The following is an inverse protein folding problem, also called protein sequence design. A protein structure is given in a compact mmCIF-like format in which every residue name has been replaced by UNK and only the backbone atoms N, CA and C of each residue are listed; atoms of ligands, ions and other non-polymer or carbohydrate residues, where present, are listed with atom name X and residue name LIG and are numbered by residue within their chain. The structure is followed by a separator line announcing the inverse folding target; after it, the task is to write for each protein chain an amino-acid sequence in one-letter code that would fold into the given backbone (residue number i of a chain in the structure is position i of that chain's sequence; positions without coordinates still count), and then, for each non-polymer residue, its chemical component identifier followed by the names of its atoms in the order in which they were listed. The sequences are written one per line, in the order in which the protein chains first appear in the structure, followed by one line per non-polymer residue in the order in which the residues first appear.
data_IF_035197764778
#
_entry.id   IF_035197764778
#
_cell.length_a   1.000
_cell.length_b   1.000
_cell.length_c   1.000
_cell.angle_alpha   90.00
_cell.angle_beta   90.00
_cell.angle_gamma   90.00
#
_symmetry.space_group_name_H-M   'P 1'
#
loop_
_entity.id
_entity.type
_entity.pdbx_description
1 polymer ?
#
# COMPACT_ATOMS: atom_id res chain seq x y z
N UNK A 1 -36.38 1.79 29.62
CA UNK A 1 -36.04 0.35 29.12
C UNK A 1 -34.75 0.14 28.59
N UNK A 2 -33.75 -0.11 28.92
CA UNK A 2 -32.11 -0.24 28.18
C UNK A 2 -32.36 -1.63 27.19
N UNK A 3 -32.23 -1.69 26.35
CA UNK A 3 -32.71 -3.35 25.50
C UNK A 3 -30.68 -3.39 26.04
N UNK A 4 -30.90 -4.69 26.91
CA UNK A 4 -29.84 -5.79 27.26
C UNK A 4 -29.85 -6.43 26.06
N UNK A 5 -28.71 -6.18 24.98
CA UNK A 5 -28.55 -6.98 24.14
C UNK A 5 -27.35 -7.50 24.75
N UNK A 6 -26.97 -8.33 25.50
CA UNK A 6 -26.12 -9.77 24.95
C UNK A 6 -26.63 -10.77 24.16
N UNK A 7 -26.27 -10.19 22.87
CA UNK A 7 -25.72 -11.02 21.61
C UNK A 7 -24.63 -12.22 21.94
N UNK A 8 -25.00 -12.91 22.85
CA UNK A 8 -24.01 -13.80 22.64
C UNK A 8 -24.33 -14.93 21.32
N UNK A 9 -23.02 -14.62 20.89
CA UNK A 9 -22.36 -15.29 18.86
C UNK A 9 -22.82 -16.71 19.00
N UNK A 10 -24.04 -17.12 18.26
CA UNK A 10 -24.02 -18.41 17.97
C UNK A 10 -22.89 -19.44 17.20
N UNK A 11 -22.67 -20.33 17.51
CA UNK A 11 -21.85 -21.45 17.32
C UNK A 11 -21.21 -21.22 15.28
N UNK A 12 -23.04 -21.32 15.12
CA UNK A 12 -22.69 -21.07 13.41
C UNK A 12 -22.49 -19.88 13.10
N UNK A 13 -22.97 -18.58 13.88
CA UNK A 13 -22.34 -17.19 13.47
C UNK A 13 -21.43 -17.15 13.67
N UNK A 14 -20.40 -17.33 14.45
CA UNK A 14 -18.98 -17.58 15.07
C UNK A 14 -18.44 -18.79 13.74
N UNK A 15 -18.75 -19.41 13.42
CA UNK A 15 -18.38 -20.38 11.95
C UNK A 15 -18.25 -19.35 10.75
N UNK A 16 -19.52 -19.22 10.59
CA UNK A 16 -19.61 -18.25 9.26
C UNK A 16 -18.58 -17.09 9.14
N UNK A 17 -18.44 -16.29 10.60
CA UNK A 17 -17.90 -15.17 10.12
C UNK A 17 -16.11 -15.80 10.15
N UNK A 18 -15.75 -16.75 10.77
CA UNK A 18 -14.67 -17.25 10.65
C UNK A 18 -14.03 -17.63 9.38
N UNK A 19 -15.20 -18.28 8.34
CA UNK A 19 -15.52 -19.15 7.49
C UNK A 19 -15.01 -17.80 6.29
N UNK A 20 -16.10 -16.33 6.57
CA UNK A 20 -15.50 -15.26 5.59
C UNK A 20 -14.18 -14.73 5.93
N UNK A 21 -13.68 -14.60 6.78
CA UNK A 21 -12.12 -13.86 7.22
C UNK A 21 -11.31 -14.90 6.00
N UNK A 22 -11.25 -16.11 6.82
CA UNK A 22 -10.39 -17.43 6.29
C UNK A 22 -10.48 -17.31 4.41
N UNK A 23 -11.66 -16.82 3.97
CA UNK A 23 -11.83 -16.89 2.32
C UNK A 23 -11.18 -15.54 1.95
N UNK A 24 -11.52 -14.84 2.64
CA UNK A 24 -10.58 -13.55 2.07
C UNK A 24 -8.97 -13.23 2.29
N UNK A 25 -8.57 -13.98 3.46
CA UNK A 25 -7.24 -14.33 3.91
C UNK A 25 -6.50 -15.17 2.62
N UNK A 26 -6.95 -15.98 2.42
CA UNK A 26 -7.23 -17.03 1.28
C UNK A 26 -6.68 -16.76 -0.62
N UNK A 27 -7.53 -15.83 -0.15
CA UNK A 27 -7.59 -14.84 -1.54
C UNK A 27 -6.40 -13.99 -1.72
N UNK A 28 -6.18 -13.00 -0.59
CA UNK A 28 -5.55 -11.72 -0.23
C UNK A 28 -3.86 -12.68 -0.55
N UNK A 29 -3.59 -13.66 0.08
CA UNK A 29 -2.87 -14.56 -0.13
C UNK A 29 -2.11 -15.66 -1.16
N UNK A 30 -3.73 -15.85 -2.02
CA UNK A 30 -3.13 -16.25 -3.37
C UNK A 30 -2.17 -15.90 -4.41
N UNK A 31 -2.19 -16.45 -5.38
CA UNK A 31 -1.05 -15.84 -6.22
C UNK A 31 -2.41 -15.24 -7.30
N UNK A 32 -3.24 -15.19 -7.35
CA UNK A 32 -4.46 -14.32 -8.10
C UNK A 32 -5.07 -13.17 -7.28
N UNK A 33 -4.45 -12.70 -6.24
CA UNK A 33 -5.05 -11.50 -5.62
C UNK A 33 -5.42 -10.70 -6.12
N UNK A 34 -4.85 -10.06 -7.42
CA UNK A 34 -5.49 -9.19 -8.06
C UNK A 34 -6.18 -8.90 -8.84
N UNK A 35 -7.02 -10.08 -8.90
CA UNK A 35 -8.09 -10.65 -10.01
C UNK A 35 -9.17 -10.23 -9.10
N UNK A 36 -10.29 -9.60 -9.98
CA UNK A 36 -11.21 -8.95 -9.78
C UNK A 36 -12.28 -9.78 -9.21
N UNK A 37 -12.37 -11.11 -9.97
CA UNK A 37 -13.30 -11.94 -9.84
C UNK A 37 -13.37 -13.09 -8.62
N UNK A 38 -11.54 -13.85 -8.30
CA UNK A 38 -10.70 -14.31 -7.63
C UNK A 38 -10.50 -14.43 -6.70
N UNK A 39 -9.58 -12.61 -6.69
CA UNK A 39 -8.98 -11.94 -5.51
C UNK A 39 -9.36 -11.66 -4.39
N UNK A 40 -8.72 -10.73 -3.77
CA UNK A 40 -9.57 -10.15 -2.23
C UNK A 40 -10.45 -9.51 -2.86
N UNK A 41 -10.87 -8.65 -3.81
CA UNK A 41 -11.49 -7.60 -4.45
C UNK A 41 -13.38 -8.49 -4.04
N UNK A 42 -13.68 -9.29 -4.61
CA UNK A 42 -14.55 -10.29 -4.44
C UNK A 42 -15.05 -10.34 -2.97
N UNK A 43 -14.01 -10.68 -2.35
CA UNK A 43 -14.90 -10.64 -0.56
C UNK A 43 -15.05 -9.57 0.51
N UNK A 44 -14.00 -8.45 -0.22
CA UNK A 44 -14.37 -7.29 0.61
C UNK A 44 -14.86 -5.99 -0.26
N UNK A 45 -15.00 -4.91 0.61
CA UNK A 45 -15.54 -3.87 0.28
C UNK A 45 -14.29 -2.96 0.20
N UNK A 46 -13.54 -2.64 -1.30
CA UNK A 46 -12.08 -2.07 -1.37
C UNK A 46 -12.52 -0.86 -0.94
N UNK A 47 -13.63 -0.19 -1.55
CA UNK A 47 -13.63 1.85 -1.00
C UNK A 47 -13.62 1.57 0.55
N UNK A 48 -14.33 0.57 1.78
CA UNK A 48 -14.21 0.71 2.58
C UNK A 48 -12.99 0.69 3.42
N UNK A 49 -12.03 -0.28 2.52
CA UNK A 49 -10.21 -1.11 3.36
C UNK A 49 -9.74 0.46 2.72
N UNK A 50 -9.68 1.03 1.79
CA UNK A 50 -9.25 2.05 1.14
C UNK A 50 -9.49 3.32 2.25
N UNK A 51 -10.60 3.53 2.44
CA UNK A 51 -11.13 4.55 3.56
C UNK A 51 -10.56 4.08 5.17
N UNK A 52 -10.80 3.33 4.91
CA UNK A 52 -9.98 2.86 6.87
C UNK A 52 -8.22 2.82 6.34
N UNK A 53 -7.71 3.08 5.29
CA UNK A 53 -6.32 3.18 4.88
C UNK A 53 -5.95 4.31 5.20
N UNK A 54 -6.65 5.57 4.66
CA UNK A 54 -6.21 6.79 4.51
C UNK A 54 -6.75 7.38 6.02
N UNK A 55 -7.60 6.95 6.74
CA UNK A 55 -7.94 7.40 8.22
C UNK A 55 -6.81 6.91 9.21
N UNK A 56 -6.08 5.57 9.02
CA UNK A 56 -5.11 5.35 9.60
C UNK A 56 -4.13 6.16 9.52
N UNK A 57 -3.73 6.30 7.93
CA UNK A 57 -2.57 7.38 7.57
C UNK A 57 -2.61 8.48 8.15
N UNK A 58 -3.47 9.33 7.70
CA UNK A 58 -3.57 10.47 8.38
C UNK A 58 -3.46 10.82 10.02
N UNK A 59 -4.02 10.15 10.76
CA UNK A 59 -3.81 9.81 11.86
C UNK A 59 -2.32 9.47 12.32
N UNK A 60 -2.06 8.69 11.79
CA UNK A 60 -0.87 7.72 11.99
C UNK A 60 -1.48 6.99 13.52
N UNK A 61 -2.33 6.61 13.58
CA UNK A 61 -2.57 5.79 14.96
C UNK A 61 -1.26 4.44 14.98
N UNK A 62 -1.33 4.65 15.70
CA UNK A 62 -0.36 3.32 16.21
C UNK A 62 -0.49 2.02 16.07
N UNK A 63 -1.93 1.66 16.54
CA UNK A 63 -2.45 0.90 16.99
C UNK A 63 -3.60 0.16 15.50
N UNK A 64 -3.77 2.01 14.54
CA UNK A 64 -5.16 1.46 13.74
C UNK A 64 -4.93 0.21 12.82
N UNK A 65 -4.07 -0.65 12.62
CA UNK A 65 -3.90 -1.55 11.72
C UNK A 65 -3.91 -2.91 12.48
N UNK A 66 -3.37 -3.24 13.79
CA UNK A 66 -3.53 -4.36 14.71
C UNK A 66 -4.33 -4.37 15.76
N UNK A 67 -4.54 -3.39 16.63
CA UNK A 67 -5.21 -4.04 17.94
C UNK A 67 -6.35 -2.87 18.23
N UNK A 68 -6.49 -1.52 17.41
CA UNK A 68 -7.77 -0.94 17.38
C UNK A 68 -8.65 -0.76 15.94
N UNK A 69 -8.60 -1.97 15.28
CA UNK A 69 -9.16 -2.71 13.86
C UNK A 69 -10.30 -3.10 13.99
N UNK A 70 -11.41 -2.25 13.45
CA UNK A 70 -13.07 -3.38 13.39
C UNK A 70 -13.26 -3.67 11.92
N UNK A 71 -13.74 -4.84 11.03
CA UNK A 71 -14.48 -5.02 10.25
C UNK A 71 -16.05 -5.73 10.46
N UNK A 72 -16.94 -5.11 10.35
CA UNK A 72 -18.32 -5.46 9.78
C UNK A 72 -18.56 -5.97 8.95
N UNK A 73 -19.87 -7.23 8.77
CA UNK A 73 -20.09 -7.74 7.68
C UNK A 73 -22.23 -7.94 7.94
N UNK A 74 -22.52 -7.28 6.73
CA UNK A 74 -23.71 -8.00 6.59
C UNK A 74 -24.29 -9.17 6.15
N UNK A 75 -25.21 -9.77 6.15
CA UNK A 75 -25.83 -11.68 5.59
C UNK A 75 -25.71 -11.00 4.15
N UNK A 76 -25.19 -12.17 3.93
CA UNK A 76 -25.04 -12.58 2.30
C UNK A 76 -26.52 -12.04 1.45
N UNK A 77 -27.72 -11.64 1.63
CA UNK A 77 -28.57 -11.75 1.21
C UNK A 77 -28.58 -10.16 0.95
N UNK A 78 -28.15 -9.48 1.84
CA UNK A 78 -27.60 -7.74 1.64
C UNK A 78 -26.55 -7.40 1.37
N UNK A 79 -25.67 -7.83 1.71
CA UNK A 79 -24.08 -7.44 1.96
C UNK A 79 -23.02 -8.99 1.99
N UNK A 80 -22.54 -9.63 0.61
CA UNK A 80 -21.73 -10.62 0.95
C UNK A 80 -20.29 -10.17 1.20
N UNK A 81 -20.12 -8.57 1.10
CA UNK A 81 -18.65 -8.04 1.31
C UNK A 81 -18.87 -8.08 2.45
N UNK A 82 -16.92 -7.87 3.02
CA UNK A 82 -16.41 -7.30 4.46
C UNK A 82 -16.44 -6.25 4.59
N UNK A 83 -16.22 -5.27 5.34
CA UNK A 83 -16.09 -3.62 5.34
C UNK A 83 -15.50 -3.22 6.25
N UNK A 84 -14.41 -2.41 6.27
CA UNK A 84 -13.21 -2.04 7.14
C UNK A 84 -14.30 -1.01 8.01
N UNK A 85 -14.00 -0.90 9.22
CA UNK A 85 -14.44 0.27 10.19
C UNK A 85 -15.71 -0.60 10.87
N UNK A 86 -15.92 0.40 11.58
CA UNK A 86 -15.71 1.90 12.25
C UNK A 86 -14.10 2.09 12.26
N UNK A 87 -13.40 3.22 12.36
CA UNK A 87 -12.39 3.52 12.96
C UNK A 87 -12.83 3.82 14.57
N UNK A 88 -12.02 3.43 15.73
CA UNK A 88 -11.91 3.44 16.94
C UNK A 88 -10.16 3.28 17.25
N UNK A 89 -10.38 4.14 19.04
CA UNK A 89 -9.42 4.16 19.68
C UNK A 89 -7.87 5.41 18.77
N UNK A 90 -8.37 6.71 18.33
CA UNK A 90 -7.70 7.55 17.84
C UNK A 90 -6.46 8.29 19.00
N UNK A 91 -6.72 8.13 20.46
CA UNK A 91 -5.87 9.16 21.13
C UNK A 91 -4.54 8.66 21.19
N UNK A 92 -3.87 7.78 20.61
CA UNK A 92 -2.74 7.39 20.34
C UNK A 92 -2.21 7.99 18.80
N UNK A 93 -2.64 8.63 18.39
CA UNK A 93 -2.16 9.52 17.14
C UNK A 93 -2.20 10.86 17.09
N UNK A 94 -1.89 11.19 15.55
CA UNK A 94 -1.69 12.56 15.36
C UNK A 94 -0.30 13.34 16.30
N UNK A 95 0.64 12.16 16.42
CA UNK A 95 1.84 12.28 17.09
C UNK A 95 2.14 12.26 18.26
N UNK A 96 1.14 11.82 19.08
CA UNK A 96 1.12 11.61 20.47
C UNK A 96 1.68 10.30 20.89
N UNK A 97 2.72 10.15 20.69
CA UNK A 97 3.12 8.36 21.04
C UNK A 97 4.97 8.38 20.58
N UNK A 98 5.37 8.27 21.88
CA UNK A 98 6.97 8.54 22.17
C UNK A 98 7.65 6.93 21.58
N UNK A 99 6.58 6.44 21.63
CA UNK A 99 7.54 4.79 21.08
C UNK A 99 6.99 4.66 19.78
N UNK A 100 7.42 3.35 19.04
CA UNK A 100 7.60 3.17 17.72
C UNK A 100 8.18 3.62 16.66
N UNK A 101 8.33 5.11 16.82
CA UNK A 101 8.64 6.51 16.33
C UNK A 101 7.23 6.80 16.02
N UNK A 102 5.86 7.07 16.96
CA UNK A 102 4.52 7.06 16.38
C UNK A 102 4.69 8.81 16.65
N UNK A 103 5.06 9.55 17.15
CA UNK A 103 5.56 11.16 16.72
C UNK A 103 6.36 11.68 15.45
N UNK A 104 6.55 10.84 14.71
CA UNK A 104 7.19 11.38 13.55
C UNK A 104 5.62 11.42 12.44
N UNK A 105 5.58 12.29 11.42
CA UNK A 105 5.01 12.45 10.38
C UNK A 105 5.10 11.62 9.62
N UNK A 106 6.47 11.41 9.04
CA UNK A 106 6.89 10.88 7.64
C UNK A 106 7.38 9.91 7.29
N UNK A 107 6.47 9.25 8.24
CA UNK A 107 6.62 7.21 7.64
C UNK A 107 5.53 6.80 7.90
N UNK A 108 4.83 5.55 7.19
CA UNK A 108 3.64 4.94 6.90
C UNK A 108 3.25 4.38 8.02
N UNK A 109 2.70 4.27 8.26
CA UNK A 109 1.64 3.31 9.55
C UNK A 109 1.27 2.21 9.83
N UNK A 110 1.15 1.88 8.37
CA UNK A 110 0.90 -0.03 7.93
C UNK A 110 2.39 -0.16 7.84
N UNK A 111 3.52 0.44 7.57
CA UNK A 111 5.04 -0.11 7.81
C UNK A 111 5.54 -0.12 9.30
N UNK A 112 4.66 -0.29 10.54
CA UNK A 112 5.07 -0.50 12.05
C UNK A 112 5.47 -1.54 12.31
N UNK A 113 5.55 -2.61 10.95
CA UNK A 113 6.18 -4.21 11.45
C UNK A 113 7.89 -3.91 11.20
N UNK A 114 7.93 -2.81 10.55
CA UNK A 114 9.52 -2.60 10.01
C UNK A 114 9.84 -1.62 11.22
N UNK A 115 9.30 -1.32 12.14
CA UNK A 115 9.65 -0.07 12.76
C UNK A 115 9.25 -0.99 14.72
N UNK A 116 8.46 -1.06 14.70
CA UNK A 116 8.37 -2.41 15.96
C UNK A 116 8.06 -3.62 15.94
N UNK A 117 9.00 -4.50 15.14
CA UNK A 117 9.67 -6.12 14.94
C UNK A 117 9.38 -7.25 16.04
N UNK A 118 9.48 -6.52 16.98
CA UNK A 118 9.52 -7.01 18.53
C UNK A 118 8.43 -7.07 19.52
N UNK A 119 7.54 -6.30 18.50
CA UNK A 119 6.01 -6.24 19.03
C UNK A 119 5.36 -7.73 18.80
N UNK A 120 4.04 -8.06 19.86
CA UNK A 120 3.59 -9.15 19.61
C UNK A 120 2.77 -8.93 18.80
N UNK A 121 1.50 -8.14 18.45
CA UNK A 121 0.53 -7.35 17.59
C UNK A 121 1.43 -7.06 16.61
N UNK A 122 1.35 -7.62 15.34
CA UNK A 122 2.06 -7.26 14.09
C UNK A 122 1.05 -6.72 12.89
N UNK A 123 0.63 -5.81 12.49
CA UNK A 123 -0.18 -5.47 11.49
C UNK A 123 0.04 -6.56 10.56
N UNK A 124 -1.51 -7.18 10.35
CA UNK A 124 -1.29 -8.44 8.83
C UNK A 124 -1.16 -8.03 7.95
N UNK A 125 -0.35 -8.54 6.98
CA UNK A 125 0.26 -9.01 5.91
C UNK A 125 -0.74 -8.66 4.95
N UNK A 126 -1.89 -8.82 4.85
CA UNK A 126 -3.18 -8.81 4.01
C UNK A 126 -2.91 -7.27 3.54
N UNK A 127 -2.46 -6.08 4.25
CA UNK A 127 -2.36 -4.95 4.12
C UNK A 127 -1.22 -4.54 2.95
N UNK A 128 0.05 -5.30 3.24
CA UNK A 128 1.01 -4.60 2.15
C UNK A 128 0.61 -5.81 1.08
N UNK A 129 0.21 -6.98 1.48
CA UNK A 129 -0.20 -7.33 0.03
C UNK A 129 -1.72 -6.83 -1.12
N UNK A 130 -2.28 -5.87 -0.35
CA UNK A 130 -3.20 -5.30 -1.17
C UNK A 130 -2.46 -3.68 -1.80
N UNK A 131 -1.86 -3.21 -0.71
CA UNK A 131 -1.19 -1.54 -1.28
C UNK A 131 -0.46 -1.90 -2.56
N UNK A 132 0.40 -3.34 -2.51
CA UNK A 132 1.33 -3.79 -4.11
C UNK A 132 0.20 -3.82 -5.44
N UNK A 133 -1.48 -3.90 -5.20
CA UNK A 133 -2.18 -3.73 -6.01
C UNK A 133 -2.23 -2.73 -6.64
N UNK A 134 -1.87 -2.31 -7.58
CA UNK A 134 -2.40 -0.90 -8.59
C UNK A 134 -3.81 -0.27 -8.51
N UNK A 135 -4.92 -1.79 -8.32
CA UNK A 135 -6.30 -1.20 -8.46
C UNK A 135 -6.56 -0.61 -7.04
N UNK A 136 -6.12 -0.71 -6.10
CA UNK A 136 -5.73 -0.41 -4.76
C UNK A 136 -5.24 0.76 -4.53
N UNK A 137 -3.93 0.66 -5.40
CA UNK A 137 -3.37 2.25 -5.54
C UNK A 137 -4.32 3.31 -6.02
N UNK A 138 -4.74 2.87 -7.06
CA UNK A 138 -5.72 4.24 -7.80
C UNK A 138 -6.75 4.06 -6.80
N UNK A 139 -7.44 3.35 -6.67
CA UNK A 139 -8.55 3.76 -5.53
C UNK A 139 -8.25 4.68 -4.24
N UNK A 140 -7.10 4.23 -3.83
CA UNK A 140 -6.58 4.95 -2.64
C UNK A 140 -6.17 6.58 -2.87
N UNK A 141 -5.74 7.15 -4.13
CA UNK A 141 -4.95 7.91 -4.85
C UNK A 141 -6.55 9.07 -4.71
N UNK A 142 -7.34 8.08 -5.76
CA UNK A 142 -8.56 8.70 -6.18
C UNK A 142 -9.24 9.40 -5.11
N UNK A 143 -9.80 8.39 -3.57
CA UNK A 143 -10.49 8.82 -2.41
C UNK A 143 -9.13 9.76 -1.71
N UNK A 144 -8.40 9.45 -1.55
CA UNK A 144 -7.41 10.68 -0.57
C UNK A 144 -7.51 12.19 -1.71
N UNK A 145 -6.89 12.49 -2.31
CA UNK A 145 -6.93 13.29 -3.60
C UNK A 145 -8.07 14.33 -3.58
N UNK A 146 -9.43 13.35 -3.74
CA UNK A 146 -10.95 13.70 -3.39
C UNK A 146 -11.04 14.28 -2.21
N UNK A 147 -10.63 13.74 -1.17
CA UNK A 147 -10.55 14.66 0.34
C UNK A 147 -9.68 15.63 0.04
N UNK A 148 -8.87 15.78 0.12
CA UNK A 148 -7.67 16.99 -0.36
C UNK A 148 -8.12 18.14 -0.73
N UNK A 149 -9.04 17.94 -1.76
CA UNK A 149 -9.47 19.23 -2.98
C UNK A 149 -10.38 20.61 -1.47
N UNK A 150 -10.28 21.62 -1.88
CA UNK A 150 -11.27 22.77 -1.52
C UNK A 150 -12.27 22.49 -0.90
N UNK A 151 -12.73 22.51 0.49
CA UNK A 151 -13.79 21.58 0.73
C UNK A 151 -14.28 20.07 1.43
N UNK A 152 -13.04 19.59 0.84
CA UNK A 152 -13.14 18.12 1.34
C UNK A 152 -12.37 17.50 3.04
N UNK A 153 -13.23 16.90 3.55
CA UNK A 153 -12.77 16.56 4.47
C UNK A 153 -11.45 16.31 5.08
N UNK A 154 -10.46 16.23 4.38
CA UNK A 154 -8.96 16.30 4.61
C UNK A 154 -8.59 17.75 4.36
N UNK A 155 -9.18 18.55 3.79
CA UNK A 155 -8.41 20.02 3.22
C UNK A 155 -8.03 21.07 4.46
N UNK A 156 -6.66 21.06 4.00
CA UNK A 156 -6.22 21.70 5.29
C UNK A 156 -6.72 22.84 5.99
N UNK A 157 -7.74 24.21 5.53
CA UNK A 157 -8.65 24.88 6.01
C UNK A 157 -9.74 24.43 6.64
N UNK A 158 -10.43 23.38 5.73
CA UNK A 158 -11.15 22.82 6.74
C UNK A 158 -10.69 22.26 7.98
N UNK A 159 -10.21 21.52 8.48
CA UNK A 159 -9.34 20.55 8.96
C UNK A 159 -8.97 21.63 10.37
N UNK A 160 -7.92 22.68 10.03
CA UNK A 160 -7.57 23.96 11.22
C UNK A 160 -8.90 24.79 12.20
N UNK A 161 -9.59 24.75 11.00
CA UNK A 161 -11.07 25.43 11.23
C UNK A 161 -12.61 24.15 12.12
N UNK A 162 -12.16 22.86 12.41
CA UNK A 162 -12.71 22.18 13.16
C UNK A 162 -11.86 21.97 14.60
N UNK A 163 -10.60 22.05 14.35
CA UNK A 163 -9.99 21.86 15.52
C UNK A 163 -10.22 23.10 16.45
N UNK A 164 -10.11 24.28 15.69
CA UNK A 164 -10.80 25.59 16.04
C UNK A 164 -11.79 25.77 16.75
N UNK A 165 -12.73 25.19 16.46
CA UNK A 165 -14.05 25.00 16.88
C UNK A 165 -14.31 23.96 17.93
N UNK A 166 -13.81 22.94 17.61
CA UNK A 166 -13.43 22.13 18.91
C UNK A 166 -12.69 22.72 20.30
N UNK A 167 -11.50 23.33 19.96
CA UNK A 167 -10.53 24.21 21.07
C UNK A 167 -11.39 25.21 21.51
N UNK A 168 -12.36 25.98 20.83
CA UNK A 168 -13.25 26.87 21.20
C UNK A 168 -14.44 26.08 22.21
N UNK A 169 -15.26 25.37 21.69
CA UNK A 169 -16.17 24.31 22.76
C UNK A 169 -15.56 23.93 23.90
N UNK A 170 -14.32 23.76 24.16
CA UNK A 170 -13.62 22.93 24.93
C UNK A 170 -12.97 24.41 25.88
N UNK A 171 -13.52 25.42 25.61
CA UNK A 171 -11.99 26.20 26.45
C UNK A 171 -12.46 26.02 27.98
N UNK A 172 -13.94 26.05 28.37
CA UNK A 172 -14.32 26.32 29.32
C UNK A 172 -13.93 24.67 30.63
N UNK A 173 -14.06 23.71 29.51
CA UNK A 173 -13.72 21.82 30.16
C UNK A 173 -12.45 21.81 30.49
N UNK A 174 -11.69 22.32 29.65
CA UNK A 174 -10.37 22.25 29.70
C UNK A 174 -9.56 23.18 30.74
N UNK A 175 -10.28 24.33 30.88
CA UNK A 175 -9.55 25.13 32.54
C UNK A 175 -9.65 24.82 33.48
N UNK A 176 -11.04 23.72 34.00
CA UNK A 176 -11.38 23.33 34.87
C UNK A 176 -10.40 21.70 35.19
N UNK A 177 -10.32 21.30 34.12
CA UNK A 177 -9.43 19.45 33.60
C UNK A 177 -7.90 19.95 34.22
N UNK A 178 -7.67 21.21 33.91
CA UNK A 178 -6.29 21.98 34.35
C UNK A 178 -6.00 22.00 35.80
N UNK A 179 -6.72 22.53 36.12
CA UNK A 179 -6.64 22.98 37.61
C UNK A 179 -7.04 22.01 38.71
N UNK A 180 -7.88 20.72 38.24
CA UNK A 180 -7.75 19.46 38.71
C UNK A 180 -6.54 18.70 38.58
N UNK A 181 -6.27 18.61 37.54
CA UNK A 181 -5.41 17.67 37.21
C UNK A 181 -4.42 18.55 36.05
N UNK A 182 -3.14 18.72 36.80
CA UNK A 182 -2.48 19.60 36.54
C UNK A 182 -1.18 19.19 35.41
N UNK A 183 -1.15 18.31 34.86
CA UNK A 183 -0.46 17.74 34.12
C UNK A 183 0.31 18.46 32.56
N UNK A 184 -0.24 20.23 32.54
CA UNK A 184 0.44 20.76 31.53
C UNK A 184 1.88 20.74 31.84
N UNK A 185 3.05 20.96 31.02
CA UNK A 185 3.94 20.82 30.67
C UNK A 185 4.90 19.22 31.57
N UNK A 186 3.96 18.28 31.65
CA UNK A 186 4.37 16.99 32.35
C UNK A 186 4.26 15.86 31.85
N UNK A 187 5.19 14.82 31.73
CA UNK A 187 4.73 14.07 30.95
C UNK A 187 4.14 13.08 31.36
N UNK A 188 3.06 12.71 30.53
CA UNK A 188 2.23 11.51 30.59
C UNK A 188 2.32 10.37 29.36
N UNK A 189 2.63 9.12 29.84
CA UNK A 189 2.78 8.38 29.13
C UNK A 189 1.91 8.36 27.85
N UNK A 190 1.59 8.41 26.66
CA UNK A 190 3.16 8.27 25.68
C UNK A 190 3.84 9.21 25.35
N UNK A 191 3.47 10.98 25.92
CA UNK A 191 3.97 11.46 25.35
C UNK A 191 4.82 12.47 24.52
N UNK A 192 5.21 12.36 23.40
CA UNK A 192 6.65 12.87 22.87
C UNK A 192 6.98 14.20 23.73
N UNK A 193 8.19 14.58 23.19
CA UNK A 193 8.66 15.85 23.99
C UNK A 193 8.91 16.59 22.69
N UNK A 194 9.22 17.60 22.89
CA UNK A 194 9.12 18.86 24.10
C UNK A 194 7.47 18.60 24.10
N UNK A 195 6.86 19.15 25.39
CA UNK A 195 5.45 18.91 26.07
C UNK A 195 5.35 19.89 26.07
N UNK A 196 4.21 20.76 25.88
CA UNK A 196 2.94 21.97 25.84
C UNK A 196 3.36 22.45 27.19
N UNK A 197 3.50 23.37 27.70
CA UNK A 197 3.35 23.87 28.83
C UNK A 197 1.81 24.66 29.35
N UNK A 198 0.81 24.87 28.15
CA UNK A 198 -0.36 25.37 28.52
C UNK A 198 -1.31 24.47 27.17
N UNK A 199 -2.81 25.10 27.48
CA UNK A 199 -3.74 23.89 26.37
C UNK A 199 -3.16 24.35 25.16
N UNK A 200 -3.32 25.81 25.12
CA UNK A 200 -3.10 26.24 23.40
C UNK A 200 -1.81 25.78 22.81
N UNK A 201 -1.04 25.47 23.41
CA UNK A 201 0.36 25.04 22.89
C UNK A 201 0.28 23.46 22.24
N UNK A 202 -0.83 22.69 23.15
CA UNK A 202 -1.34 21.39 22.77
C UNK A 202 -2.06 21.12 21.42
N UNK A 203 -2.90 22.52 21.65
CA UNK A 203 -3.71 22.92 20.28
C UNK A 203 -3.21 22.88 19.00
N UNK A 204 -2.00 23.87 19.39
CA UNK A 204 -1.02 24.36 18.36
C UNK A 204 0.15 23.02 18.00
N UNK A 205 0.46 22.91 18.90
CA UNK A 205 1.13 20.92 18.38
C UNK A 205 0.50 20.09 17.45
N UNK A 206 -1.13 19.92 17.51
CA UNK A 206 -1.52 18.68 16.89
C UNK A 206 -2.17 19.72 15.53
N UNK A 207 -2.13 20.99 15.19
CA UNK A 207 -2.29 21.52 14.30
C UNK A 207 -1.12 21.47 13.57
N UNK A 208 0.28 21.93 14.04
CA UNK A 208 1.61 21.75 13.33
C UNK A 208 1.83 20.18 13.00
N UNK A 209 1.71 19.26 14.22
CA UNK A 209 1.78 17.87 12.86
C UNK A 209 0.73 17.67 11.71
N UNK A 210 -0.62 17.67 12.09
CA UNK A 210 -1.36 17.42 11.18
C UNK A 210 -0.90 17.69 10.00
N UNK A 211 -0.84 19.29 10.01
CA UNK A 211 -0.61 20.00 7.99
C UNK A 211 0.79 19.06 8.13
N UNK A 212 2.03 19.11 8.99
CA UNK A 212 3.23 18.26 8.31
C UNK A 212 2.76 16.72 7.56
N UNK A 213 2.22 16.09 8.23
CA UNK A 213 1.74 14.81 7.89
C UNK A 213 0.89 15.12 6.87
N UNK A 214 0.10 15.93 6.20
CA UNK A 214 -0.84 15.78 5.05
C UNK A 214 -0.08 16.06 3.93
N UNK A 215 0.83 17.11 4.42
CA UNK A 215 1.87 17.75 3.04
C UNK A 215 3.00 16.36 3.11
N UNK A 216 3.38 15.53 3.38
CA UNK A 216 4.08 14.42 3.14
C UNK A 216 3.58 13.59 2.69
N UNK A 217 1.95 13.14 2.99
CA UNK A 217 1.36 12.31 2.52
C UNK A 217 1.14 13.00 0.82
N UNK A 218 0.25 13.77 0.75
CA UNK A 218 0.67 14.76 -0.82
C UNK A 218 1.75 14.15 -1.64
N UNK A 219 2.78 14.65 -1.30
CA UNK A 219 4.69 14.03 -1.59
C UNK A 219 4.35 12.65 -2.02
N UNK A 220 4.34 11.83 -0.59
CA UNK A 220 4.68 10.13 -1.07
C UNK A 220 3.18 8.81 -1.40
N UNK A 221 2.35 9.80 -1.49
CA UNK A 221 1.50 8.95 -1.39
C UNK A 221 1.55 8.11 -2.67
N UNK A 222 2.00 6.79 -2.98
CA UNK A 222 2.24 5.52 -3.56
C UNK A 222 1.65 6.07 -5.42
N UNK A 223 2.89 6.07 -6.32
CA UNK A 223 2.26 6.29 -7.76
C UNK A 223 1.08 5.61 -8.05
N UNK A 224 0.46 6.05 -8.98
CA UNK A 224 -0.71 5.12 -9.70
C UNK A 224 0.63 4.57 -11.06
N UNK A 225 0.55 3.51 -10.56
CA UNK A 225 1.00 1.80 -11.62
C UNK A 225 -0.53 2.35 -12.21
N UNK A 226 -0.08 3.38 -13.25
CA UNK A 226 -1.48 2.67 -14.90
C UNK A 226 -0.47 1.44 -14.84
N UNK A 227 -1.33 0.35 -14.74
CA UNK A 227 -1.18 -0.44 -16.12
C UNK A 227 -1.85 0.08 -16.90
N UNK A 228 -1.08 0.26 -17.73
CA UNK A 228 -1.62 0.09 -19.14
C UNK A 228 -2.32 -1.11 -19.12
N UNK A 229 -3.93 -1.05 -19.63
CA UNK A 229 -4.31 -2.46 -19.95
C UNK A 229 -4.25 -3.28 -21.20
N UNK A 230 -2.75 -3.07 -21.13
CA UNK A 230 -1.52 -3.77 -22.24
C UNK A 230 -0.90 -4.81 -21.66
N UNK A 231 -1.59 -5.06 -20.77
CA UNK A 231 -0.82 -6.56 -19.90
C UNK A 231 -2.34 -7.57 -20.68
N UNK A 232 -2.36 -7.99 -21.86
CA UNK A 232 -3.17 -8.54 -22.52
C UNK A 232 -2.64 -10.04 -21.71
N UNK A 233 -4.18 -10.46 -21.03
CA UNK A 233 -4.38 -11.54 -20.68
C UNK A 233 -3.98 -12.64 -21.38
N UNK A 234 -3.10 -13.71 -21.36
CA UNK A 234 -2.55 -14.55 -22.37
C UNK A 234 -1.38 -14.01 -23.30
N UNK A 235 -0.51 -13.19 -23.40
CA UNK A 235 0.47 -13.72 -24.16
C UNK A 235 1.54 -14.57 -23.21
N UNK A 236 1.37 -16.31 -23.55
CA UNK A 236 2.61 -16.90 -23.23
C UNK A 236 3.62 -16.75 -23.81
N UNK A 237 4.73 -16.05 -23.32
CA UNK A 237 5.55 -15.74 -24.17
C UNK A 237 6.13 -16.17 -23.26
N UNK A 238 6.99 -16.79 -23.36
CA UNK A 238 8.19 -17.90 -22.86
C UNK A 238 9.55 -17.01 -23.56
N UNK A 239 10.27 -16.21 -22.53
CA UNK A 239 11.55 -15.65 -22.98
C UNK A 239 12.53 -16.23 -22.01
N UNK A 240 13.63 -16.78 -22.98
CA UNK A 240 14.96 -17.68 -21.80
C UNK A 240 16.06 -17.46 -22.97
N UNK A 241 17.00 -16.90 -22.29
CA UNK A 241 18.12 -17.02 -22.51
C UNK A 241 19.33 -18.32 -22.57
N UNK A 242 20.03 -18.55 -23.51
CA UNK A 242 20.62 -19.33 -23.67
C UNK A 242 21.83 -19.34 -24.79
N UNK A 243 23.21 -19.73 -24.42
CA UNK A 243 23.47 -20.61 -22.98
C UNK A 243 23.94 -19.54 -22.04
N UNK A 244 23.44 -19.53 -20.58
CA UNK A 244 23.85 -18.65 -19.90
C UNK A 244 24.49 -19.52 -18.38
N UNK A 245 25.62 -19.11 -18.67
CA UNK A 245 26.77 -17.95 -19.39
C UNK A 245 26.81 -18.49 -20.47
N UNK A 246 27.11 -17.74 -20.97
CA UNK A 246 28.04 -17.62 -22.57
C UNK A 246 29.44 -17.26 -22.94
N UNK A 247 29.94 -16.98 -24.14
CA UNK A 247 31.42 -17.17 -24.91
C UNK A 247 31.26 -15.91 -25.25
N UNK A 248 30.58 -16.35 -26.40
CA UNK A 248 30.79 -15.56 -28.09
C UNK A 248 29.36 -15.39 -28.35
N UNK A 249 28.74 -15.72 -27.89
CA UNK A 249 27.13 -16.05 -28.95
C UNK A 249 26.86 -15.78 -27.96
N UNK A 250 24.96 -15.32 -27.88
CA UNK A 250 24.23 -15.16 -26.73
C UNK A 250 22.46 -16.09 -28.13
N UNK A 251 22.08 -16.44 -27.13
CA UNK A 251 20.75 -16.82 -27.90
C UNK A 251 19.50 -16.62 -27.17
N UNK A 252 18.15 -16.08 -27.56
CA UNK A 252 16.94 -16.23 -27.32
C UNK A 252 16.20 -17.18 -27.68
N UNK A 253 15.36 -17.68 -26.35
CA UNK A 253 14.33 -18.95 -26.91
C UNK A 253 13.32 -18.10 -26.55
N UNK A 254 12.25 -17.91 -27.83
CA UNK A 254 10.89 -17.36 -27.49
C UNK A 254 9.60 -18.32 -28.34
N UNK A 255 9.04 -18.55 -27.33
CA UNK A 255 7.82 -19.13 -27.38
C UNK A 255 7.04 -17.95 -27.61
N UNK A 256 5.77 -17.86 -28.40
CA UNK A 256 4.75 -16.64 -28.80
C UNK A 256 3.66 -18.29 -29.41
N UNK A 257 2.43 -17.50 -28.78
CA UNK A 257 0.93 -18.21 -29.22
C UNK A 257 0.82 -17.44 -30.57
N UNK A 258 0.94 -16.61 -31.37
CA UNK A 258 0.92 -16.34 -32.33
C UNK A 258 1.66 -15.70 -32.53
N UNK A 259 1.61 -15.24 -34.16
CA UNK A 259 3.03 -14.42 -34.82
C UNK A 259 2.69 -13.14 -34.17
N UNK A 260 4.14 -12.51 -34.34
CA UNK A 260 4.25 -11.22 -33.73
C UNK A 260 5.28 -10.05 -34.23
N UNK A 261 5.41 -9.09 -34.14
CA UNK A 261 6.28 -8.37 -34.06
C UNK A 261 6.97 -7.75 -32.31
N UNK A 262 8.62 -7.63 -32.61
CA UNK A 262 9.01 -7.59 -30.98
C UNK A 262 10.02 -6.88 -31.33
N UNK A 263 10.94 -6.34 -30.39
CA UNK A 263 11.79 -4.89 -30.54
C UNK A 263 12.59 -5.43 -29.51
N UNK A 264 14.01 -6.23 -29.64
CA UNK A 264 15.36 -6.95 -28.79
C UNK A 264 16.00 -5.96 -28.74
N UNK A 265 16.30 -5.68 -27.10
CA UNK A 265 17.58 -5.03 -26.62
C UNK A 265 18.35 -5.15 -25.48
N UNK A 266 19.26 -5.36 -25.70
CA UNK A 266 20.56 -6.09 -25.41
C UNK A 266 21.62 -4.49 -24.66
N UNK A 267 21.65 -4.81 -23.59
CA UNK A 267 22.14 -3.42 -22.37
C UNK A 267 23.08 -4.41 -21.49
N UNK A 268 24.10 -3.43 -21.60
CA UNK A 268 25.17 -3.79 -20.04
C UNK A 268 24.66 -2.95 -18.90
N UNK A 269 24.74 -3.27 -17.24
CA UNK A 269 24.17 -3.87 -16.11
C UNK A 269 24.24 -2.47 -15.65
N UNK A 270 24.75 -1.07 -15.97
CA UNK A 270 24.25 0.44 -15.72
C UNK A 270 23.74 0.89 -17.37
N UNK A 271 23.24 0.21 -18.01
CA UNK A 271 21.88 0.57 -18.85
C UNK A 271 22.42 1.32 -20.34
N UNK A 272 23.53 1.16 -20.44
CA UNK A 272 24.02 1.29 -22.10
C UNK A 272 23.38 0.42 -22.85
N UNK A 273 22.85 0.73 -24.18
CA UNK A 273 22.31 0.02 -25.06
C UNK A 273 23.42 -0.27 -26.23
N UNK A 274 23.59 -1.71 -26.14
CA UNK A 274 24.93 -2.32 -27.01
C UNK A 274 24.31 -3.23 -28.50
N UNK A 275 22.88 -3.43 -28.55
CA UNK A 275 22.68 -3.32 -29.52
C UNK A 275 20.71 -3.58 -29.41
N UNK A 276 20.09 -3.64 -30.81
CA UNK A 276 18.63 -2.95 -30.71
C UNK A 276 18.38 -4.13 -32.15
N UNK A 277 17.64 -5.06 -31.86
CA UNK A 277 17.16 -5.89 -33.17
C UNK A 277 15.86 -5.82 -32.78
N UNK A 278 14.74 -5.63 -33.88
CA UNK A 278 13.45 -5.61 -34.47
C UNK A 278 13.11 -7.23 -34.65
N UNK A 279 12.72 -8.11 -34.55
CA UNK A 279 12.30 -9.29 -34.71
C UNK A 279 10.85 -9.65 -35.41
N UNK A 280 10.47 -10.73 -36.41
CA UNK A 280 9.14 -10.69 -36.45
C UNK A 280 9.41 -12.87 -35.79
N UNK A 281 8.53 -12.85 -35.03
CA UNK A 281 7.89 -14.31 -34.51
C UNK A 281 7.44 -14.91 -34.80
N UNK A 282 7.17 -16.26 -35.66
CA UNK A 282 6.52 -17.21 -36.17
C UNK A 282 5.67 -17.98 -34.88
N UNK A 283 4.29 -18.12 -35.12
CA UNK A 283 3.68 -18.77 -34.00
C UNK A 283 4.92 -20.37 -33.57
N UNK A 284 4.97 -20.83 -32.06
CA UNK A 284 5.71 -21.17 -31.51
C UNK A 284 6.97 -21.19 -31.40
N UNK A 285 8.14 -21.75 -31.04
CA UNK A 285 9.19 -21.60 -30.42
C UNK A 285 10.13 -20.75 -31.60
N UNK A 286 11.33 -19.84 -31.02
CA UNK A 286 11.71 -18.65 -32.31
C UNK A 286 13.04 -18.67 -31.37
N UNK A 287 14.17 -18.68 -31.95
CA UNK A 287 15.38 -18.52 -31.56
C UNK A 287 16.08 -17.60 -32.52
N UNK A 288 16.62 -16.58 -31.54
CA UNK A 288 17.43 -15.44 -31.96
C UNK A 288 18.81 -15.03 -31.76
N UNK A 289 20.03 -14.54 -32.24
CA UNK A 289 20.79 -14.63 -31.91
C UNK A 289 21.39 -12.76 -31.93
N UNK A 290 22.40 -12.63 -30.37
CA UNK A 290 23.08 -11.38 -30.40
C UNK A 290 24.60 -11.93 -30.17
N UNK A 291 25.48 -11.58 -31.50
CA UNK A 291 26.55 -11.85 -32.09
C UNK A 291 27.56 -10.24 -31.44
N UNK A 292 28.85 -10.81 -32.09
CA UNK A 292 29.72 -9.77 -31.82
C UNK A 292 29.47 -8.22 -30.62
N UNK A 293 29.58 -9.13 -29.05
CA UNK A 293 29.24 -8.45 -27.79
C UNK A 293 30.62 -7.93 -27.96
N UNK A 294 30.74 -6.77 -27.99
CA UNK A 294 32.45 -6.29 -27.80
C UNK A 294 32.90 -5.58 -26.30
N UNK A 295 31.70 -4.98 -25.88
CA UNK A 295 31.82 -5.03 -24.18
C UNK A 295 32.42 -6.36 -23.18
N UNK A 296 32.80 -5.22 -22.79
CA UNK A 296 33.95 -5.79 -21.27
C UNK A 296 33.20 -6.25 -19.99
N UNK A 297 31.87 -6.16 -19.98
CA UNK A 297 30.87 -6.30 -19.01
C UNK A 297 30.95 -8.17 -18.84
N UNK A 298 30.54 -8.45 -17.95
CA UNK A 298 29.52 -9.69 -17.40
C UNK A 298 28.82 -9.79 -17.17
N UNK A 299 28.12 -8.88 -16.91
CA UNK A 299 26.89 -9.04 -17.16
C UNK A 299 26.15 -8.01 -18.08
N UNK A 300 24.59 -8.73 -18.59
CA UNK A 300 24.15 -8.11 -19.86
C UNK A 300 22.91 -7.74 -19.40
N UNK A 301 21.84 -7.19 -19.79
CA UNK A 301 20.23 -7.33 -19.65
C UNK A 301 19.74 -7.05 -21.20
N UNK A 302 19.27 -8.37 -21.06
CA UNK A 302 18.50 -8.30 -22.75
C UNK A 302 16.15 -7.69 -22.72
N UNK A 303 16.26 -6.95 -22.87
CA UNK A 303 14.73 -6.56 -22.95
C UNK A 303 13.67 -6.90 -24.24
N UNK A 304 13.03 -7.08 -24.19
CA UNK A 304 12.02 -7.72 -25.28
C UNK A 304 10.59 -7.15 -25.29
N UNK A 305 10.68 -5.97 -26.25
CA UNK A 305 9.15 -5.52 -26.08
C UNK A 305 8.51 -6.03 -26.71
N UNK A 306 7.00 -6.78 -26.76
CA UNK A 306 6.05 -6.88 -28.17
C UNK A 306 5.72 -6.00 -28.54
N UNK A 307 4.60 -6.07 -29.67
CA UNK A 307 4.29 -5.16 -30.77
C UNK A 307 2.80 -4.70 -29.84
N UNK A 308 2.60 -5.20 -28.60
CA UNK A 308 1.23 -4.72 -27.70
C UNK A 308 2.48 -3.73 -26.59
N UNK A 309 3.45 -3.69 -26.56
CA UNK A 309 3.87 -2.81 -25.60
C UNK A 309 4.74 -3.83 -24.03
N UNK A 310 3.73 -5.34 -24.00
CA UNK A 310 4.81 -5.92 -23.04
C UNK A 310 6.36 -6.09 -22.57
N UNK A 311 6.68 -5.44 -21.89
CA UNK A 311 8.30 -5.56 -21.46
C UNK A 311 8.67 -6.97 -20.42
N UNK A 312 9.70 -7.61 -21.14
CA UNK A 312 10.42 -8.97 -20.44
C UNK A 312 11.71 -8.21 -20.64
N UNK A 313 12.22 -9.12 -19.12
CA UNK A 313 13.25 -8.83 -18.88
C UNK A 313 14.54 -10.06 -18.46
N UNK A 314 15.06 -10.39 -19.30
CA UNK A 314 16.45 -11.69 -18.87
C UNK A 314 17.79 -11.12 -18.26
N UNK A 315 18.53 -11.45 -17.41
CA UNK A 315 19.97 -11.73 -17.26
C UNK A 315 20.69 -12.59 -18.15
N UNK A 316 21.76 -12.20 -18.83
CA UNK A 316 22.84 -12.92 -19.66
C UNK A 316 24.17 -12.79 -18.34
N UNK A 317 25.06 -13.77 -18.51
CA UNK A 317 25.98 -13.64 -17.81
C UNK A 317 27.14 -14.40 -18.91
N UNK A 318 28.49 -13.23 -18.99
CA UNK A 318 29.32 -13.43 -19.59
C UNK A 318 30.52 -14.11 -19.09
N UNK A 319 30.81 -15.43 -19.76
CA UNK A 319 32.75 -16.00 -19.05
C UNK A 319 33.61 -15.79 -20.02
N UNK A 320 34.67 -14.75 -19.70
CA UNK A 320 35.47 -14.15 -19.76
C UNK A 320 36.48 -15.25 -20.18
N UNK A 321 37.40 -15.72 -21.20
CA UNK A 321 38.33 -16.93 -21.54
C UNK A 321 39.61 -16.51 -20.59
#
# INVERSE_FOLDING_TARGET
MFLSFTKTITSTQKNYIKDVVRKFEDAVYGSNYKDPQTGYQKYIDVSSFVKMFIVNEVSRNIDGYRISSYFYKDKDSKNPKLIAGPPWDYDISYGNADYCQGNRFDLWAYGFNSICSGDYWQVPGFWDRMISDPYFVGELRAQYFDARKPGGGLNDDHLMAEIDAYSKELNEGQTRNFQKWKILGQYVWPNPQPIPFSWLGEVNELKTWLKDRLWWLDQNMPQEYITLENEPENENISFKVFPNPFLDKLFLMINVAEKQEVKLRLFTIDGKLIQEKPALLNQGQNEIGFEGITETGNIFLIEMTSKYGIKKLQKAVRVNR
#
